data_IF_626652616575
#
_entry.id   IF_626652616575
#
_cell.length_a   1.000
_cell.length_b   1.000
_cell.length_c   1.000
_cell.angle_alpha   90.00
_cell.angle_beta   90.00
_cell.angle_gamma   90.00
#
_symmetry.space_group_name_H-M   'P 1'
#
loop_
_entity.id
_entity.type
_entity.pdbx_description
1 polymer ?
#
# COMPACT_ATOMS: atom_id res chain seq x y z
N UNK A 1 10.53 23.74 44.96
CA UNK A 1 10.53 22.62 43.88
C UNK A 1 9.61 21.55 44.27
N UNK A 2 8.28 21.43 43.73
CA UNK A 2 7.59 20.70 44.21
C UNK A 2 8.16 19.11 42.90
N UNK A 3 7.48 17.90 43.27
CA UNK A 3 8.24 16.73 42.65
C UNK A 3 7.18 16.88 41.09
N UNK A 4 6.27 17.32 41.00
CA UNK A 4 5.50 17.30 39.93
C UNK A 4 6.05 18.09 39.01
N UNK A 5 7.13 19.04 39.13
CA UNK A 5 8.04 19.85 37.89
C UNK A 5 8.74 19.32 36.67
N UNK A 6 8.79 17.61 37.20
CA UNK A 6 9.45 16.80 36.14
C UNK A 6 8.50 16.62 34.68
N UNK A 7 8.95 16.72 33.67
CA UNK A 7 8.32 15.95 32.49
C UNK A 7 8.61 14.79 32.93
N UNK A 8 6.56 14.18 32.53
CA UNK A 8 6.43 12.77 32.00
C UNK A 8 7.78 12.23 30.80
N UNK A 9 8.40 11.42 31.54
CA UNK A 9 8.85 11.23 30.13
C UNK A 9 8.10 10.20 29.78
N UNK A 10 7.90 10.74 28.03
CA UNK A 10 7.50 9.56 26.77
C UNK A 10 7.87 8.71 26.79
N UNK A 11 7.38 7.85 26.27
CA UNK A 11 8.14 6.44 26.19
C UNK A 11 8.67 6.75 24.38
N UNK A 12 9.42 6.45 24.07
CA UNK A 12 9.74 6.35 22.74
C UNK A 12 9.28 6.34 21.75
N UNK A 13 7.71 4.93 21.90
CA UNK A 13 6.68 4.54 21.14
C UNK A 13 5.68 5.93 20.86
N UNK A 14 5.23 6.51 21.99
CA UNK A 14 4.63 7.73 22.01
C UNK A 14 5.33 8.98 21.24
N UNK A 15 6.80 8.92 21.52
CA UNK A 15 7.37 9.89 20.11
C UNK A 15 7.55 9.46 18.69
N UNK A 16 7.57 8.47 18.40
CA UNK A 16 6.70 7.97 17.42
C UNK A 16 5.95 8.11 16.39
N UNK A 17 4.99 7.30 17.70
CA UNK A 17 3.23 7.74 16.77
C UNK A 17 2.75 8.86 16.92
N UNK A 18 3.64 10.38 17.86
CA UNK A 18 3.15 11.64 17.84
C UNK A 18 4.01 12.28 15.87
N UNK A 19 4.82 11.71 15.65
CA UNK A 19 6.06 12.15 14.45
C UNK A 19 5.44 11.13 13.34
N UNK A 20 4.67 10.32 13.40
CA UNK A 20 3.89 9.61 12.39
C UNK A 20 2.93 8.68 12.75
N UNK A 21 1.76 9.26 12.91
CA UNK A 21 0.37 8.44 13.65
C UNK A 21 0.09 7.69 12.49
N UNK A 22 0.31 7.70 10.92
CA UNK A 22 0.11 6.68 10.32
C UNK A 22 0.71 5.73 9.46
N UNK A 23 0.81 4.87 9.74
CA UNK A 23 1.52 3.98 8.20
C UNK A 23 0.85 3.82 7.07
N UNK A 24 1.62 4.05 5.92
CA UNK A 24 1.16 4.44 4.64
C UNK A 24 1.67 3.34 3.91
N UNK A 25 0.95 2.36 3.37
CA UNK A 25 1.71 1.24 2.33
C UNK A 25 0.44 1.11 0.80
N UNK A 26 1.66 1.73 -0.38
CA UNK A 26 1.51 1.31 -1.41
C UNK A 26 1.18 0.05 -1.95
N UNK A 27 -0.19 -0.32 -2.56
CA UNK A 27 -0.40 -1.41 -3.13
C UNK A 27 -0.42 -1.01 -4.22
N UNK A 28 0.93 -2.20 -5.46
CA UNK A 28 1.62 -1.61 -6.35
C UNK A 28 0.75 -3.01 -7.58
N UNK A 29 0.92 -3.30 -8.72
CA UNK A 29 0.45 -3.82 -9.24
C UNK A 29 -0.46 -4.89 -9.58
N UNK A 30 -1.04 -5.87 -9.88
CA UNK A 30 -2.18 -6.34 -10.36
C UNK A 30 -3.03 -7.31 -9.20
N UNK A 31 -3.78 -6.21 -8.80
CA UNK A 31 -5.23 -6.51 -7.99
C UNK A 31 -6.04 -6.10 -7.37
N UNK A 32 -6.92 -6.88 -7.73
CA UNK A 32 -8.29 -6.90 -7.77
C UNK A 32 -9.11 -6.45 -6.25
N UNK A 33 -10.44 -5.81 -6.70
CA UNK A 33 -10.82 -5.19 -4.88
C UNK A 33 -11.37 -6.12 -4.26
N UNK A 34 -12.14 -7.11 -4.74
CA UNK A 34 -12.55 -8.46 -4.17
C UNK A 34 -11.33 -9.25 -3.57
N UNK A 35 -10.10 -9.04 -3.79
CA UNK A 35 -9.04 -9.55 -3.34
C UNK A 35 -8.75 -9.02 -2.21
N UNK A 36 -8.94 -7.71 -1.96
CA UNK A 36 -8.25 -7.29 -1.09
C UNK A 36 -9.40 -7.05 0.70
N UNK A 37 -9.12 -7.87 1.50
CA UNK A 37 -10.43 -7.74 2.63
C UNK A 37 -9.51 -7.26 3.95
N UNK A 38 -10.15 -6.55 4.90
CA UNK A 38 -9.48 -6.28 5.77
C UNK A 38 -10.83 -6.74 7.05
N UNK A 39 -9.80 -7.25 8.11
CA UNK A 39 -10.56 -8.01 8.98
C UNK A 39 -9.70 -7.96 10.45
N UNK A 40 -10.53 -7.91 11.66
CA UNK A 40 -10.29 -8.02 12.72
C UNK A 40 -8.55 -7.38 12.62
N UNK A 41 -8.29 -6.12 12.00
CA UNK A 41 -7.08 -5.78 12.13
C UNK A 41 -5.94 -6.01 10.93
N UNK A 42 -6.44 -7.35 10.08
CA UNK A 42 -5.62 -7.92 9.34
C UNK A 42 -6.24 -7.84 7.92
N UNK A 43 -4.95 -7.34 7.27
CA UNK A 43 -5.06 -6.72 5.93
C UNK A 43 -4.78 -8.32 5.15
N UNK A 44 -5.90 -8.44 4.47
CA UNK A 44 -6.04 -10.46 3.54
C UNK A 44 -5.70 -10.24 2.45
N UNK A 45 -4.73 -10.48 1.76
CA UNK A 45 -4.74 -10.43 -0.19
C UNK A 45 -5.63 -12.00 -0.34
N UNK A 46 -6.69 -12.33 -1.02
CA UNK A 46 -7.27 -13.51 -1.39
C UNK A 46 -6.84 -13.80 -2.79
N UNK A 47 -5.60 -15.13 -3.25
CA UNK A 47 -5.16 -14.99 -4.44
C UNK A 47 -6.25 -15.80 -5.33
N UNK A 48 -7.63 -16.14 -4.21
CA UNK A 48 -8.48 -16.48 -5.77
C UNK A 48 -8.81 -15.36 -6.13
N UNK A 49 -9.33 -15.17 -7.51
CA UNK A 49 -10.19 -14.09 -8.28
C UNK A 49 -11.36 -15.02 -8.14
N UNK A 50 -12.30 -15.04 -7.79
CA UNK A 50 -13.95 -15.83 -7.82
C UNK A 50 -14.70 -14.60 -8.58
N UNK A 51 -15.32 -14.25 -10.26
CA UNK A 51 -16.51 -13.67 -10.23
C UNK A 51 -17.62 -14.33 -9.77
N UNK A 52 -17.80 -14.16 -8.13
CA UNK A 52 -18.93 -14.18 -7.46
C UNK A 52 -19.65 -12.83 -7.50
N UNK A 53 -21.12 -13.42 -8.07
CA UNK A 53 -22.28 -12.62 -8.15
C UNK A 53 -22.83 -13.09 -6.87
N UNK A 54 -22.34 -12.52 -5.49
CA UNK A 54 -23.00 -12.16 -4.72
C UNK A 54 -22.05 -11.59 -3.53
N UNK A 55 -22.76 -10.45 -2.59
CA UNK A 55 -22.78 -9.46 -1.62
C UNK A 55 -22.15 -10.62 -0.58
N UNK A 56 -20.91 -10.30 0.24
CA UNK A 56 -20.88 -9.52 1.41
C UNK A 56 -20.04 -8.36 1.83
N UNK A 57 -20.42 -7.97 2.99
CA UNK A 57 -19.70 -6.45 3.38
C UNK A 57 -18.38 -5.97 2.86
N UNK A 58 -18.09 -6.10 2.07
CA UNK A 58 -16.73 -5.17 1.11
C UNK A 58 -16.51 -3.58 2.01
N UNK A 59 -15.45 -3.41 2.43
CA UNK A 59 -15.37 -1.38 2.86
C UNK A 59 -15.23 -1.19 1.49
N UNK A 60 -15.36 -1.95 0.51
CA UNK A 60 -15.16 -1.39 -0.85
C UNK A 60 -16.54 -0.59 -1.68
N UNK A 61 -17.25 -0.14 -1.37
CA UNK A 61 -18.50 0.07 -2.05
C UNK A 61 -18.48 1.23 -2.95
N UNK A 62 -17.91 0.41 -4.35
CA UNK A 62 -18.27 1.40 -5.51
C UNK A 62 -17.05 1.88 -6.42
N UNK A 63 -16.49 1.04 -6.81
CA UNK A 63 -15.52 1.56 -7.92
C UNK A 63 -15.67 0.48 -8.75
N UNK A 64 -16.18 0.99 -10.05
CA UNK A 64 -15.48 -0.09 -11.33
C UNK A 64 -14.06 -0.10 -11.49
N UNK A 65 -13.43 -0.95 -12.27
CA UNK A 65 -11.95 -0.66 -12.85
C UNK A 65 -11.06 0.02 -12.09
N UNK A 66 -11.50 1.45 -12.11
CA UNK A 66 -10.46 3.18 -12.14
C UNK A 66 -10.45 3.02 -10.67
N UNK A 67 -9.47 2.81 -10.17
CA UNK A 67 -8.79 3.28 -8.86
C UNK A 67 -7.87 4.21 -8.41
N UNK A 68 -8.08 5.45 -7.92
CA UNK A 68 -7.71 6.96 -7.46
C UNK A 68 -6.41 6.28 -6.56
N UNK A 69 -5.16 6.13 -6.96
CA UNK A 69 -4.54 6.18 -5.72
C UNK A 69 -4.13 7.50 -4.91
N UNK A 70 -5.07 8.02 -4.94
CA UNK A 70 -4.35 9.13 -4.20
C UNK A 70 -5.74 8.79 -2.64
N UNK A 71 -6.57 8.39 -2.85
CA UNK A 71 -8.01 7.76 -2.27
C UNK A 71 -7.62 6.68 -1.46
N UNK A 72 -7.26 7.40 -0.28
CA UNK A 72 -6.75 6.30 0.96
C UNK A 72 -7.82 5.43 1.12
N UNK A 73 -7.57 3.99 1.59
CA UNK A 73 -8.26 3.45 2.35
C UNK A 73 -7.66 2.94 3.22
N UNK A 74 -8.36 3.54 4.09
CA UNK A 74 -8.27 3.15 6.12
C UNK A 74 -9.62 1.98 6.54
N UNK A 75 -8.00 1.41 7.15
CA UNK A 75 -9.05 -0.02 7.86
C UNK A 75 -10.27 0.41 9.12
N UNK A 76 -11.41 0.28 9.41
CA UNK A 76 -11.96 0.54 10.13
C UNK A 76 -11.62 0.20 11.66
N UNK A 77 -11.05 -0.80 11.68
CA UNK A 77 -10.66 -2.10 12.53
C UNK A 77 -8.84 -0.60 12.85
N UNK A 78 -8.41 -0.69 12.13
CA UNK A 78 -6.98 -0.43 12.41
C UNK A 78 -6.51 1.36 11.61
N UNK A 79 -7.02 2.57 12.14
CA UNK A 79 -7.35 3.77 11.62
C UNK A 79 -5.74 4.20 11.33
N UNK A 80 -4.80 3.39 11.99
CA UNK A 80 -3.26 3.89 12.29
C UNK A 80 -2.58 3.48 10.75
N UNK A 81 -3.31 2.44 9.98
CA UNK A 81 -2.58 1.97 8.30
C UNK A 81 -3.66 2.60 7.82
N UNK A 82 -2.93 3.18 6.61
CA UNK A 82 -3.37 3.73 5.42
C UNK A 82 -2.89 2.96 4.13
N UNK A 83 -3.52 2.38 3.42
CA UNK A 83 -3.56 1.67 2.10
C UNK A 83 -3.83 2.72 0.91
N UNK A 84 -2.96 2.48 -0.43
CA UNK A 84 -3.16 3.43 -1.34
C UNK A 84 -3.16 2.36 -2.46
N UNK A 85 -4.29 2.27 -3.21
CA UNK A 85 -3.97 1.13 -4.20
C UNK A 85 -3.99 1.92 -5.98
N UNK A 86 -2.96 0.95 -6.27
CA UNK A 86 -2.85 1.35 -8.05
C UNK A 86 -4.06 0.69 -8.70
N UNK A 87 -3.97 1.02 -9.99
CA UNK A 87 -4.39 0.58 -11.12
C UNK A 87 -3.88 -0.98 -11.66
N UNK A 88 -3.19 -1.23 -11.36
CA UNK A 88 -2.23 -2.01 -11.85
C UNK A 88 -1.15 -1.61 -13.07
N UNK A 89 -0.29 -2.73 -13.50
CA UNK A 89 0.34 -2.74 -14.80
C UNK A 89 -0.14 -3.25 -16.12
N UNK A 90 -1.33 -3.12 -16.47
CA UNK A 90 -1.56 -4.29 -17.64
C UNK A 90 -0.73 -3.94 -18.78
N UNK A 91 -0.97 -4.87 -19.78
CA UNK A 91 -0.24 -5.14 -21.15
C UNK A 91 -0.63 -3.60 -22.02
N UNK A 92 0.22 -3.15 -22.36
CA UNK A 92 0.06 -2.16 -23.45
C UNK A 92 -0.14 -0.43 -22.98
N UNK A 93 -0.78 -0.60 -21.15
CA UNK A 93 -0.88 0.56 -20.66
C UNK A 93 0.37 1.20 -20.26
N UNK A 94 0.58 2.70 -20.24
CA UNK A 94 1.80 3.44 -20.09
C UNK A 94 1.78 4.29 -18.97
N UNK A 95 0.67 4.57 -19.21
CA UNK A 95 0.51 5.86 -17.45
C UNK A 95 0.46 5.44 -16.51
N UNK A 96 0.09 3.89 -16.00
CA UNK A 96 -0.11 3.35 -14.53
C UNK A 96 1.20 3.93 -14.11
N UNK A 97 2.05 2.95 -14.26
CA UNK A 97 3.42 2.87 -13.68
C UNK A 97 4.23 4.55 -13.75
N UNK A 98 3.96 5.27 -14.57
CA UNK A 98 4.40 6.60 -14.43
C UNK A 98 3.07 7.21 -13.43
N UNK A 99 2.51 7.06 -13.09
CA UNK A 99 1.14 7.42 -11.70
C UNK A 99 1.94 6.92 -10.48
N UNK A 100 2.52 5.73 -10.66
CA UNK A 100 2.90 5.15 -9.31
C UNK A 100 4.18 5.91 -8.95
N UNK A 101 4.87 6.17 -9.67
CA UNK A 101 6.07 6.84 -9.89
C UNK A 101 6.06 7.84 -9.38
N UNK A 102 5.25 8.66 -9.72
CA UNK A 102 4.82 10.00 -9.52
C UNK A 102 4.06 9.95 -7.79
N UNK A 103 3.43 9.19 -7.71
CA UNK A 103 2.83 8.95 -6.40
C UNK A 103 3.91 8.57 -5.30
N UNK A 104 4.78 7.96 -5.42
CA UNK A 104 6.15 7.51 -4.73
C UNK A 104 7.06 8.63 -4.16
N UNK A 105 7.40 9.28 -5.72
CA UNK A 105 7.93 10.73 -5.97
C UNK A 105 7.41 11.73 -4.89
N UNK A 106 6.12 11.96 -4.86
CA UNK A 106 5.93 13.31 -4.14
C UNK A 106 4.88 12.65 -2.66
N UNK A 107 5.44 12.18 -2.23
CA UNK A 107 5.32 10.99 -1.12
C UNK A 107 7.01 10.75 -0.48
N UNK A 108 8.09 11.11 -1.17
CA UNK A 108 9.23 10.44 -0.93
C UNK A 108 9.64 11.18 -0.13
N UNK A 109 11.06 11.83 -0.02
CA UNK A 109 12.16 12.35 0.38
C UNK A 109 11.64 14.01 0.35
N UNK A 110 11.85 15.23 1.26
CA UNK A 110 11.22 16.27 1.51
C UNK A 110 9.92 16.40 1.91
N UNK A 111 8.99 15.46 1.79
CA UNK A 111 7.84 14.94 2.63
C UNK A 111 7.50 14.75 4.33
N UNK A 112 7.16 15.53 5.15
CA UNK A 112 6.89 15.25 6.22
C UNK A 112 6.68 13.50 6.69
N UNK A 113 7.63 13.11 7.66
CA UNK A 113 7.15 11.27 8.04
C UNK A 113 5.77 11.12 7.60
N UNK A 114 4.95 11.78 8.63
CA UNK A 114 3.73 11.51 8.58
C UNK A 114 3.06 11.29 7.09
N UNK A 115 3.57 11.66 6.39
CA UNK A 115 2.80 12.10 4.96
C UNK A 115 3.42 10.84 3.66
N UNK A 116 4.47 10.44 4.21
CA UNK A 116 5.49 9.46 3.22
C UNK A 116 4.79 8.15 3.19
N UNK A 117 4.97 7.59 2.30
CA UNK A 117 4.90 6.28 1.55
C UNK A 117 5.82 5.42 2.56
N UNK A 118 5.64 4.65 3.33
CA UNK A 118 6.35 4.07 3.95
C UNK A 118 6.76 2.16 3.64
N UNK A 119 6.12 2.00 3.15
CA UNK A 119 6.27 0.43 2.04
C UNK A 119 5.40 0.45 1.27
N UNK A 120 6.15 -0.20 0.28
CA UNK A 120 5.58 -0.70 -1.03
C UNK A 120 5.36 -2.19 -1.30
N UNK A 121 3.48 -2.24 -1.83
CA UNK A 121 3.76 -4.19 -1.87
C UNK A 121 3.34 -4.37 -3.27
N UNK A 122 4.18 -5.07 -3.88
CA UNK A 122 4.08 -5.21 -5.58
C UNK A 122 2.94 -6.87 -5.44
N UNK A 123 1.95 -6.25 -5.84
CA UNK A 123 0.92 -7.70 -5.99
C UNK A 123 1.22 -8.01 -7.36
N UNK A 124 1.25 -9.33 -7.53
CA UNK A 124 1.67 -10.13 -8.34
C UNK A 124 0.79 -11.38 -8.59
N UNK A 125 -0.35 -11.41 -9.99
CA UNK A 125 -0.71 -12.46 -10.13
C UNK A 125 -0.11 -13.94 -10.06
N UNK A 126 -0.91 -15.26 -9.36
CA UNK A 126 0.20 -16.21 -9.58
C UNK A 126 -0.45 -16.97 -11.13
N UNK A 127 0.37 -16.63 -12.04
CA UNK A 127 -0.37 -16.84 -13.82
C UNK A 127 -0.78 -18.66 -13.73
N UNK A 128 -2.26 -18.80 -14.16
CA UNK A 128 -2.67 -19.96 -14.49
C UNK A 128 -1.93 -20.53 -15.99
N UNK A 129 -1.95 -21.80 -16.32
CA UNK A 129 -1.49 -22.14 -17.37
C UNK A 129 -0.34 -21.70 -18.30
N UNK A 130 0.54 -21.00 -17.34
CA UNK A 130 2.28 -20.84 -18.14
C UNK A 130 2.38 -19.31 -18.37
N UNK A 131 1.06 -18.64 -18.53
CA UNK A 131 0.95 -17.33 -18.28
C UNK A 131 2.78 -16.39 -17.78
N UNK A 132 3.03 -15.01 -17.97
CA UNK A 132 3.66 -14.40 -17.79
C UNK A 132 3.00 -13.75 -16.25
N UNK A 133 4.75 -14.01 -15.64
CA UNK A 133 4.30 -13.57 -13.95
C UNK A 133 4.10 -11.73 -13.86
N UNK A 134 5.07 -11.83 -14.63
CA UNK A 134 5.17 -9.53 -14.42
C UNK A 134 4.82 -9.20 -15.67
N UNK A 135 4.27 -8.34 -15.98
CA UNK A 135 4.27 -7.33 -16.96
C UNK A 135 5.13 -6.48 -17.52
N UNK A 136 5.21 -5.80 -18.46
CA UNK A 136 6.66 -4.83 -19.02
C UNK A 136 6.44 -3.87 -17.35
N UNK A 137 5.16 -3.17 -17.06
CA UNK A 137 5.22 -2.38 -15.91
C UNK A 137 5.65 -2.81 -14.73
N UNK A 138 5.45 -3.70 -14.21
CA UNK A 138 5.94 -4.75 -13.06
C UNK A 138 7.58 -4.41 -13.29
N UNK A 139 8.34 -5.22 -14.38
CA UNK A 139 9.85 -5.47 -14.34
C UNK A 139 10.36 -3.87 -14.52
N UNK A 140 9.61 -3.22 -15.48
CA UNK A 140 10.17 -1.47 -14.94
C UNK A 140 10.43 -0.59 -13.36
N UNK A 141 8.63 -1.52 -13.24
CA UNK A 141 8.78 -0.87 -11.54
C UNK A 141 9.84 -1.43 -10.82
N UNK A 142 10.15 -3.03 -10.99
CA UNK A 142 11.46 -3.49 -10.12
C UNK A 142 12.83 -2.50 -10.29
N UNK A 143 13.07 -2.55 -11.71
CA UNK A 143 14.22 -2.02 -11.97
C UNK A 143 14.33 -0.30 -11.33
N UNK A 144 13.08 0.31 -10.76
CA UNK A 144 13.34 1.33 -10.23
C UNK A 144 14.21 1.27 -8.85
N UNK A 145 15.39 2.07 -9.03
CA UNK A 145 16.12 2.55 -7.75
C UNK A 145 15.66 3.14 -6.64
N UNK A 146 14.57 3.04 -6.41
CA UNK A 146 13.99 3.97 -5.41
C UNK A 146 15.21 4.37 -4.47
N UNK A 147 15.35 5.67 -4.54
CA UNK A 147 16.23 6.07 -3.58
C UNK A 147 15.56 6.27 -2.28
N UNK A 148 16.55 5.61 -1.61
CA UNK A 148 16.79 5.14 -0.55
C UNK A 148 17.09 3.47 0.24
N UNK A 149 17.79 3.24 0.90
CA UNK A 149 18.08 1.51 1.25
C UNK A 149 17.07 0.54 1.35
N UNK A 150 16.84 0.60 0.18
CA UNK A 150 15.74 -0.59 -0.34
C UNK A 150 15.90 -1.89 -0.94
N UNK A 151 16.93 -2.49 -0.04
CA UNK A 151 17.74 -3.44 -0.35
C UNK A 151 16.32 -4.85 -0.42
N UNK A 152 15.70 -5.05 -1.41
CA UNK A 152 14.91 -6.32 -1.75
C UNK A 152 15.46 -7.45 -1.44
N UNK A 153 15.38 -8.04 -0.30
CA UNK A 153 15.46 -9.57 0.32
C UNK A 153 14.67 -10.67 -0.02
N UNK A 154 14.74 -11.40 -1.42
CA UNK A 154 13.65 -12.24 -1.08
C UNK A 154 14.29 -12.96 -0.48
N UNK A 155 13.81 -13.80 0.52
CA UNK A 155 13.93 -15.26 1.14
C UNK A 155 12.95 -16.01 1.00
N UNK A 156 13.18 -16.94 -0.10
CA UNK A 156 12.35 -18.23 -0.79
C UNK A 156 12.28 -19.09 1.01
#
# INVERSE_FOLDING_TARGET
>A
MAPSDLPALKSLTAEVLDKCPRFRILLAGKLYQDQLKVRNGKILLNPIHVQSQRSEQTVFRGLHEVCDINEPIIPPENSRVVLHKSQGFEPGETGNLKTVKDFILSRGDGVELKDRVHAVWLCVEIPLAGGRIFEIGDEEFLKLGLPGKFKFKSTL
#
